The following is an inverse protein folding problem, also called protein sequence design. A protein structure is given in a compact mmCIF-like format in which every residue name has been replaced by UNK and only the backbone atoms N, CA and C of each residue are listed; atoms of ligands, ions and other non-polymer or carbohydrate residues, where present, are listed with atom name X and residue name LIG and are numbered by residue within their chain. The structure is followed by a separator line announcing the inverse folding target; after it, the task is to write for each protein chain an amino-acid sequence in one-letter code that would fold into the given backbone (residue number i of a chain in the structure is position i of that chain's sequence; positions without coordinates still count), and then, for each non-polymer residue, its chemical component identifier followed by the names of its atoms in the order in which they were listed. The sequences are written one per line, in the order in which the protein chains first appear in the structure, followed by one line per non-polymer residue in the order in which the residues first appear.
data_IF_998064517951
#
_entry.id   IF_998064517951
#
_cell.length_a   1.000
_cell.length_b   1.000
_cell.length_c   1.000
_cell.angle_alpha   90.00
_cell.angle_beta   90.00
_cell.angle_gamma   90.00
#
_symmetry.space_group_name_H-M   'P 1'
#
loop_
_entity.id
_entity.type
_entity.pdbx_description
1 polymer ?
#
# COMPACT_ATOMS: atom_id res chain seq x y z
N UNK A 1 15.95 8.16 -17.04
CA UNK A 1 14.33 8.30 -17.08
C UNK A 1 13.70 7.27 -17.39
N UNK A 2 12.84 6.79 -16.50
CA UNK A 2 12.18 5.66 -16.97
C UNK A 2 10.74 5.97 -17.55
N UNK A 3 10.56 5.55 -18.85
CA UNK A 3 9.23 6.07 -20.00
C UNK A 3 8.57 5.87 -19.63
N UNK A 4 7.00 6.40 -19.24
CA UNK A 4 5.64 6.52 -19.24
C UNK A 4 4.86 4.92 -19.18
N UNK A 5 5.99 4.00 -20.18
CA UNK A 5 5.36 2.44 -20.49
C UNK A 5 6.35 1.45 -19.65
N UNK A 6 6.94 2.14 -18.90
CA UNK A 6 7.60 1.35 -17.86
C UNK A 6 6.82 0.89 -16.41
N UNK A 7 5.74 1.96 -16.23
CA UNK A 7 4.86 2.03 -14.63
C UNK A 7 3.73 1.26 -15.39
N UNK A 8 3.55 -0.55 -15.11
CA UNK A 8 2.65 -1.27 -15.49
C UNK A 8 2.38 -1.57 -13.88
N UNK A 9 1.54 -1.00 -13.18
CA UNK A 9 0.84 -2.09 -12.16
C UNK A 9 0.30 -3.16 -12.40
N UNK A 10 0.69 -4.50 -11.67
CA UNK A 10 -0.01 -5.80 -11.95
C UNK A 10 -0.52 -6.23 -10.25
N UNK A 11 -0.85 -7.09 -10.14
CA UNK A 11 -1.48 -7.82 -9.24
C UNK A 11 -1.08 -9.41 -8.94
N UNK A 12 -0.60 -9.75 -7.41
CA UNK A 12 0.26 -11.21 -7.36
C UNK A 12 -0.66 -11.71 -6.27
N UNK A 13 -0.49 -12.88 -6.33
CA UNK A 13 -1.42 -13.35 -4.95
C UNK A 13 -0.18 -14.51 -4.40
N UNK A 14 0.62 -13.60 -2.95
CA UNK A 14 1.14 -14.25 -1.67
C UNK A 14 0.32 -14.53 -0.73
N UNK A 15 0.54 -15.90 -0.73
CA UNK A 15 -0.44 -16.64 0.24
C UNK A 15 -1.56 -16.59 0.38
N UNK A 16 -2.37 -15.39 1.09
CA UNK A 16 -3.69 -15.10 1.44
C UNK A 16 -4.48 -14.02 1.18
N UNK A 17 -3.14 -12.89 0.22
CA UNK A 17 -3.11 -11.40 0.22
C UNK A 17 -3.00 -11.12 -1.35
N UNK A 18 -3.51 -10.25 -1.54
CA UNK A 18 -3.21 -9.82 -3.00
C UNK A 18 -2.44 -8.80 -3.18
N UNK A 19 -1.59 -8.82 -3.90
CA UNK A 19 -0.86 -7.67 -3.99
C UNK A 19 -0.58 -7.23 -5.09
N UNK A 20 -0.89 -5.63 -4.99
CA UNK A 20 -0.80 -4.46 -5.62
C UNK A 20 0.26 -3.32 -5.84
N UNK A 21 1.62 -3.26 -7.14
CA UNK A 21 2.73 -2.82 -7.31
C UNK A 21 2.78 -3.01 -8.48
N UNK A 22 4.76 -2.95 -8.76
CA UNK A 22 5.06 -2.89 -10.09
C UNK A 22 5.73 -4.07 -10.42
N UNK A 23 5.16 -4.43 -11.13
CA UNK A 23 5.42 -5.27 -11.93
C UNK A 23 7.09 -5.36 -12.65
N UNK A 24 7.86 -6.72 -11.91
CA UNK A 24 9.23 -6.81 -12.66
C UNK A 24 8.97 -7.69 -13.96
N UNK A 25 9.63 -7.72 -15.01
CA UNK A 25 9.99 -8.84 -16.13
C UNK A 25 10.59 -9.49 -15.78
N UNK A 26 10.80 -10.13 -14.97
CA UNK A 26 12.18 -11.28 -14.33
C UNK A 26 11.75 -12.80 -14.83
N UNK A 27 12.48 -13.44 -15.31
CA UNK A 27 12.42 -14.81 -16.24
C UNK A 27 12.58 -16.03 -15.24
N UNK A 28 12.61 -15.59 -13.56
CA UNK A 28 12.51 -16.62 -12.93
C UNK A 28 11.59 -17.19 -12.43
N UNK A 29 11.00 -18.27 -12.25
CA UNK A 29 10.08 -18.98 -11.31
C UNK A 29 9.89 -18.83 -9.95
N UNK A 30 8.49 -18.57 -10.03
CA UNK A 30 7.39 -18.45 -8.68
C UNK A 30 7.95 -19.56 -7.93
N UNK A 31 7.64 -18.52 -6.79
CA UNK A 31 8.29 -19.36 -5.41
C UNK A 31 7.15 -19.85 -4.88
N UNK A 32 6.52 -20.40 -4.42
CA UNK A 32 5.33 -21.18 -3.88
C UNK A 32 5.67 -21.48 -2.26
N UNK A 33 5.52 -19.45 -1.44
CA UNK A 33 5.58 -19.74 0.28
C UNK A 33 4.34 -19.29 0.86
N UNK A 34 4.12 -20.24 1.46
CA UNK A 34 3.15 -20.33 3.26
C UNK A 34 2.45 -18.94 3.44
N UNK A 35 1.56 -19.52 4.13
CA UNK A 35 0.44 -18.14 4.75
C UNK A 35 0.88 -17.57 5.62
N UNK A 36 0.48 -16.04 5.86
CA UNK A 36 0.25 -15.22 6.99
C UNK A 36 1.48 -14.64 7.51
N UNK A 37 2.78 -14.58 6.54
CA UNK A 37 3.55 -13.97 6.78
C UNK A 37 4.12 -12.61 6.04
N UNK A 38 5.32 -12.02 6.45
CA UNK A 38 5.40 -10.80 6.18
C UNK A 38 6.22 -11.42 4.84
N UNK A 39 6.08 -10.50 3.97
CA UNK A 39 6.86 -10.60 2.48
C UNK A 39 8.32 -10.47 2.46
N UNK A 40 8.83 -11.85 2.22
CA UNK A 40 10.20 -12.07 2.24
C UNK A 40 11.13 -10.93 1.79
N UNK A 41 11.81 -10.47 1.97
CA UNK A 41 13.16 -9.82 1.62
C UNK A 41 13.21 -10.34 0.26
N UNK A 42 13.11 -9.68 -1.16
CA UNK A 42 13.98 -10.04 -2.22
C UNK A 42 12.89 -10.88 -2.86
N UNK A 43 11.35 -10.41 -2.67
CA UNK A 43 10.06 -10.70 -3.81
C UNK A 43 10.39 -9.92 -4.95
N UNK A 44 10.14 -10.58 -6.04
CA UNK A 44 10.14 -10.01 -7.27
C UNK A 44 8.98 -9.09 -7.60
N UNK A 45 8.56 -9.05 -6.32
CA UNK A 45 6.78 -8.13 -6.61
C UNK A 45 7.21 -6.85 -5.57
N UNK A 46 7.38 -5.88 -5.86
CA UNK A 46 7.32 -4.44 -4.96
C UNK A 46 6.10 -4.14 -5.04
N UNK A 47 5.25 -4.00 -3.83
CA UNK A 47 3.90 -3.82 -3.89
C UNK A 47 4.06 -2.40 -3.11
N UNK A 48 2.92 -1.28 -3.36
CA UNK A 48 2.32 0.04 -2.21
C UNK A 48 1.28 -0.90 -1.78
N UNK A 49 0.56 -1.64 -1.78
CA UNK A 49 -0.63 -2.11 -1.27
C UNK A 49 -0.77 -3.69 -1.10
N UNK A 50 -1.11 -4.09 -0.38
CA UNK A 50 -1.98 -5.58 -0.23
C UNK A 50 -3.07 -5.77 0.46
N UNK A 51 -3.87 -6.71 0.20
CA UNK A 51 -4.88 -6.85 0.83
C UNK A 51 -5.11 -8.26 1.15
N UNK A 52 -5.48 -8.55 2.28
CA UNK A 52 -5.63 -9.85 2.84
C UNK A 52 -7.21 -10.71 2.90
N UNK A 53 -7.43 -11.68 3.09
CA UNK A 53 -8.27 -12.34 2.80
C UNK A 53 -9.54 -11.76 4.20
N UNK A 54 -9.38 -11.29 4.85
CA UNK A 54 -9.64 -10.90 6.29
C UNK A 54 -10.64 -9.46 5.89
N UNK A 55 -10.32 -9.08 4.46
CA UNK A 55 -10.65 -7.46 4.03
C UNK A 55 -9.74 -6.37 4.87
N UNK A 56 -8.29 -6.76 5.78
CA UNK A 56 -7.38 -6.10 5.86
C UNK A 56 -6.88 -5.51 4.59
N UNK A 57 -6.05 -3.99 4.61
CA UNK A 57 -5.27 -3.46 3.47
C UNK A 57 -4.26 -2.95 4.35
N UNK A 58 -2.78 -3.71 4.10
CA UNK A 58 -2.34 -2.73 3.80
C UNK A 58 -1.62 -2.39 2.74
N UNK A 59 -1.15 -0.95 3.44
CA UNK A 59 -0.04 0.40 2.64
C UNK A 59 1.19 0.10 2.77
N UNK A 60 1.75 -0.42 2.05
CA UNK A 60 3.42 -0.45 2.06
C UNK A 60 4.04 1.13 2.14
N UNK A 61 4.83 1.55 2.92
CA UNK A 61 5.31 3.03 2.75
C UNK A 61 6.47 3.21 2.45
N UNK A 62 6.38 3.79 1.54
CA UNK A 62 8.10 4.59 0.91
C UNK A 62 8.41 5.17 1.71
N UNK A 63 8.04 6.34 2.63
CA UNK A 63 8.67 7.47 3.36
C UNK A 63 8.17 6.81 4.89
N UNK A 64 9.06 7.00 5.72
CA UNK A 64 9.10 6.77 7.27
C UNK A 64 8.35 7.88 8.00
N UNK A 65 7.61 7.59 8.83
CA UNK A 65 7.02 8.67 9.59
C UNK A 65 7.91 8.99 10.72
N UNK A 66 8.06 9.91 11.07
CA UNK A 66 8.87 10.50 11.74
C UNK A 66 7.83 11.72 12.93
N UNK A 67 6.67 11.23 13.21
CA UNK A 67 5.68 12.17 13.61
C UNK A 67 4.82 13.28 12.95
N UNK A 68 5.50 13.34 11.28
CA UNK A 68 4.61 13.73 10.56
C UNK A 68 3.53 13.39 10.13
N UNK A 69 3.02 12.78 10.50
CA UNK A 69 1.89 12.26 9.86
C UNK A 69 1.63 11.39 8.76
N UNK A 70 2.51 11.01 7.97
CA UNK A 70 2.57 10.22 6.39
C UNK A 70 1.82 9.34 6.69
N UNK A 71 2.41 8.44 7.30
CA UNK A 71 1.41 7.10 7.10
C UNK A 71 0.27 7.07 7.36
N UNK A 72 -0.49 7.83 8.11
CA UNK A 72 -2.12 8.36 7.40
C UNK A 72 -2.20 8.94 6.39
N UNK A 73 -1.84 9.86 5.98
CA UNK A 73 -1.89 10.93 4.64
C UNK A 73 -1.58 9.24 3.61
N UNK A 74 -0.72 8.58 3.46
CA UNK A 74 -0.64 7.10 2.60
C UNK A 74 -1.64 6.34 2.65
N UNK A 75 -2.03 6.03 4.14
CA UNK A 75 -3.16 4.85 4.46
C UNK A 75 -4.22 6.02 3.86
N UNK A 76 -4.81 7.58 3.89
CA UNK A 76 -6.16 8.09 3.52
C UNK A 76 -6.20 7.93 1.87
N UNK A 77 -5.14 8.00 1.15
CA UNK A 77 -5.12 7.59 -0.75
C UNK A 77 -5.29 6.52 -0.86
N UNK A 78 -5.23 5.59 -0.39
CA UNK A 78 -4.99 4.04 -0.69
C UNK A 78 -6.68 3.71 -0.23
N UNK A 79 -7.05 3.93 1.21
CA UNK A 79 -8.09 3.75 1.26
C UNK A 79 -10.04 4.53 0.79
N UNK A 80 -9.27 5.99 0.14
CA UNK A 80 -10.37 6.80 -0.71
C UNK A 80 -10.31 6.04 -1.75
N UNK A 81 -9.31 5.70 -2.72
CA UNK A 81 -9.71 4.66 -3.70
C UNK A 81 -9.74 3.64 -3.96
N UNK A 82 -9.71 2.57 -2.77
CA UNK A 82 -10.59 1.42 -2.64
C UNK A 82 -11.82 1.54 -1.90
N UNK A 83 -12.08 2.71 -1.46
CA UNK A 83 -13.85 2.35 -0.79
C UNK A 83 -13.63 1.84 0.53
N UNK A 84 -12.40 1.80 1.24
CA UNK A 84 -12.31 1.23 2.60
C UNK A 84 -12.50 1.96 3.81
N UNK A 85 -12.51 1.65 5.08
CA UNK A 85 -12.36 2.88 6.18
C UNK A 85 -11.46 2.60 6.34
N UNK A 86 -10.49 3.84 7.23
CA UNK A 86 -9.27 3.92 7.88
C UNK A 86 -9.27 3.03 8.80
N UNK A 87 -9.85 2.77 9.22
CA UNK A 87 -9.54 1.43 10.45
C UNK A 87 -9.24 0.28 10.03
N UNK A 88 -9.75 -0.27 8.52
CA UNK A 88 -9.16 -1.36 7.95
C UNK A 88 -7.79 -1.27 7.74
N UNK A 89 -7.52 -0.22 7.41
CA UNK A 89 -5.80 -0.32 6.71
C UNK A 89 -4.75 0.16 7.95
N UNK A 90 -4.08 -0.57 7.63
CA UNK A 90 -2.43 -0.83 8.14
C UNK A 90 -1.61 0.19 7.79
N UNK A 91 0.05 0.64 8.10
CA UNK A 91 0.71 1.00 7.08
C UNK A 91 1.79 0.15 8.01
N UNK A 92 2.60 -0.33 6.66
CA UNK A 92 4.07 -0.67 7.28
C UNK A 92 5.41 -0.21 6.34
N UNK A 93 6.00 0.40 7.29
CA UNK A 93 7.46 1.19 6.32
C UNK A 93 8.07 -0.20 5.30
N UNK A 94 8.43 0.49 4.20
CA UNK A 94 9.16 -0.27 3.34
C UNK A 94 10.27 0.52 3.28
N UNK A 95 12.03 -0.32 3.09
CA UNK A 95 13.25 0.23 2.42
C UNK A 95 13.64 -0.60 2.17
N UNK A 96 15.18 0.08 1.31
CA UNK A 96 16.14 -0.65 0.99
C UNK A 96 15.77 -0.68 -0.91
N UNK A 97 14.69 -0.49 -1.26
CA UNK A 97 14.64 -0.49 -2.98
C UNK A 97 14.51 0.94 -3.19
N UNK A 98 15.07 1.65 -3.75
CA UNK A 98 15.07 2.98 -4.42
C UNK A 98 14.18 2.91 -6.22
N UNK A 99 14.48 1.88 -6.62
CA UNK A 99 13.83 1.98 -7.75
C UNK A 99 12.38 1.59 -7.69
N UNK A 100 11.69 1.21 -6.81
CA UNK A 100 10.47 1.37 -6.29
C UNK A 100 9.77 2.37 -5.17
N UNK A 101 10.49 2.56 -4.43
CA UNK A 101 10.50 3.49 -3.36
C UNK A 101 11.18 5.05 -3.18
N UNK A 102 11.61 5.48 -4.61
CA UNK A 102 12.25 6.00 -4.79
C UNK A 102 11.36 7.70 -4.56
N UNK A 103 11.77 8.74 -3.64
CA UNK A 103 11.33 9.74 -3.78
C UNK A 103 10.99 10.92 -5.16
N UNK A 104 10.11 10.58 -5.62
CA UNK A 104 9.80 11.10 -6.95
C UNK A 104 9.89 12.34 -7.26
N UNK A 105 10.03 13.29 -5.96
CA UNK A 105 9.81 15.21 -6.27
C UNK A 105 11.45 15.56 -6.15
N UNK A 106 12.19 14.45 -5.43
CA UNK A 106 13.73 14.42 -5.60
C UNK A 106 14.53 13.27 -6.47
N UNK A 107 13.41 13.12 -7.57
CA UNK A 107 13.96 12.48 -9.13
C UNK A 107 14.27 11.17 -9.01
N UNK A 108 13.91 10.74 -7.53
CA UNK A 108 13.47 9.11 -7.81
C UNK A 108 14.97 8.08 -7.53
N UNK A 109 16.03 8.83 -7.30
CA UNK A 109 17.45 8.07 -7.86
C UNK A 109 17.80 7.32 -6.35
N UNK A 110 16.67 8.04 -5.26
CA UNK A 110 17.09 7.56 -3.90
C UNK A 110 15.60 7.36 -2.84
N UNK A 111 15.73 6.48 -2.05
CA UNK A 111 14.35 7.04 -0.57
C UNK A 111 15.21 7.63 -0.12
N UNK A 112 14.07 8.77 0.32
CA UNK A 112 14.34 10.08 1.23
C UNK A 112 12.86 10.56 1.87
N UNK A 113 13.12 10.51 3.35
CA UNK A 113 12.11 11.13 3.71
C UNK A 113 12.70 12.75 4.34
N UNK A 114 12.22 14.05 3.65
CA UNK A 114 12.43 14.85 3.98
C UNK A 114 11.71 15.87 2.88
N UNK A 115 12.24 17.20 3.23
CA UNK A 115 11.70 18.80 2.73
C UNK A 115 10.98 18.72 2.03
N UNK A 116 9.85 18.36 3.25
CA UNK A 116 8.38 17.99 2.97
C UNK A 116 7.78 17.53 1.57
N UNK A 117 8.66 16.36 1.04
CA UNK A 117 8.16 16.14 -0.09
C UNK A 117 7.53 14.81 -0.08
N UNK A 118 7.31 14.28 1.05
CA UNK A 118 6.92 12.83 1.17
C UNK A 118 5.46 12.48 0.45
N UNK A 119 3.77 13.43 0.68
CA UNK A 119 2.82 13.54 0.12
C UNK A 119 3.25 13.86 -1.14
N UNK A 120 3.99 15.23 -1.60
CA UNK A 120 3.83 15.56 -3.25
C UNK A 120 4.96 14.46 -4.23
N UNK A 121 5.57 13.06 -3.56
CA UNK A 121 6.23 12.49 -3.96
C UNK A 121 5.37 11.11 -3.97
N UNK A 122 3.84 10.67 -3.19
CA UNK A 122 3.61 9.72 -3.44
C UNK A 122 2.01 9.86 -3.70
N UNK A 123 2.02 11.20 -3.71
CA UNK A 123 0.00 11.22 -4.25
C UNK A 123 -0.59 10.63 -5.36
N UNK A 124 -0.13 10.53 -6.96
CA UNK A 124 -0.47 9.82 -8.02
C UNK A 124 0.15 8.58 -7.27
N UNK A 125 1.29 7.71 -6.72
CA UNK A 125 1.51 6.18 -6.75
C UNK A 125 0.93 5.39 -6.29
N UNK A 126 0.25 6.43 -4.53
CA UNK A 126 -0.21 5.25 -3.95
C UNK A 126 -2.31 5.59 -4.32
N UNK A 127 -2.71 6.29 -4.62
CA UNK A 127 -3.81 6.63 -5.42
C UNK A 127 -3.84 5.91 -6.60
N UNK A 128 -2.95 5.49 -8.00
CA UNK A 128 -3.05 4.66 -8.82
C UNK A 128 -2.87 3.14 -8.20
N UNK A 129 -2.24 2.75 -7.37
CA UNK A 129 -2.48 1.76 -6.55
C UNK A 129 -3.47 1.35 -5.86
N UNK A 130 -3.89 1.99 -4.93
CA UNK A 130 -5.45 1.67 -4.74
C UNK A 130 -6.65 1.48 -5.46
N UNK A 131 -6.67 2.50 -6.45
CA UNK A 131 -7.76 2.55 -7.86
C UNK A 131 -7.43 1.17 -8.58
N UNK A 132 -6.14 0.93 -9.20
CA UNK A 132 -5.67 -0.69 -9.40
C UNK A 132 -6.33 -1.83 -8.79
N UNK A 133 -6.25 -1.84 -7.85
CA UNK A 133 -6.87 -3.01 -6.57
C UNK A 133 -8.57 -3.13 -7.17
N UNK A 134 -8.96 -1.76 -6.80
CA UNK A 134 -10.39 -1.76 -6.75
C UNK A 134 -10.78 -1.95 -8.29
N UNK A 135 -10.13 -1.62 -9.15
CA UNK A 135 -10.72 -2.18 -10.62
C UNK A 135 -10.27 -3.63 -10.39
N UNK A 136 -9.31 -3.93 -10.53
CA UNK A 136 -8.97 -5.39 -10.65
C UNK A 136 -10.21 -6.56 -9.69
N UNK A 137 -10.44 -5.75 -8.62
CA UNK A 137 -11.44 -6.84 -8.18
C UNK A 137 -12.90 -6.34 -8.41
N UNK A 138 -13.28 -5.56 -9.00
CA UNK A 138 -14.59 -5.47 -9.69
C UNK A 138 -14.22 -6.47 -11.15
N UNK A 139 -13.52 -6.04 -11.58
CA UNK A 139 -12.66 -6.97 -13.11
C UNK A 139 -13.16 -8.91 -12.66
N UNK A 140 -12.98 -8.61 -11.53
CA UNK A 140 -12.70 -10.22 -10.45
C UNK A 140 -14.39 -10.39 -10.55
N UNK A 141 -15.16 -9.73 -9.54
CA UNK A 141 -16.60 -9.77 -9.65
C UNK A 141 -16.87 -9.46 -10.79
N UNK A 142 -16.96 -9.02 -11.89
CA UNK A 142 -17.56 -8.81 -13.34
C UNK A 142 -17.17 -10.38 -14.14
N UNK A 143 -16.17 -11.13 -14.09
CA UNK A 143 -16.06 -12.07 -14.40
C UNK A 143 -16.65 -13.74 -13.95
N UNK A 144 -16.81 -13.22 -12.38
CA UNK A 144 -17.41 -14.20 -11.47
C UNK A 144 -19.11 -14.13 -11.84
N UNK A 145 -19.68 -13.09 -11.79
CA UNK A 145 -20.67 -12.83 -11.70
C UNK A 145 -21.88 -12.50 -13.07
N UNK A 146 -20.63 -12.67 -14.08
CA UNK A 146 -20.99 -12.24 -15.76
C UNK A 146 -22.06 -11.36 -16.36
N UNK A 147 -21.23 -9.98 -15.76
CA UNK A 147 -22.18 -8.90 -15.42
C UNK A 147 -20.68 -7.60 -16.48
N UNK A 148 -21.75 -6.59 -16.85
CA UNK A 148 -20.58 -5.66 -17.13
C UNK A 148 -19.66 -4.69 -15.97
N UNK A 149 -18.28 -4.65 -16.31
CA UNK A 149 -17.75 -3.80 -14.73
C UNK A 149 -18.37 -2.42 -14.54
N UNK A 150 -18.85 -2.11 -15.62
CA UNK A 150 -19.72 -0.55 -15.29
C UNK A 150 -20.84 -0.85 -14.90
N UNK A 151 -21.13 -1.96 -14.70
CA UNK A 151 -22.18 -1.98 -13.60
C UNK A 151 -22.33 -2.28 -12.26
N UNK A 152 -21.12 -2.33 -12.13
CA UNK A 152 -20.33 -2.61 -10.70
C UNK A 152 -19.82 -0.95 -9.93
N UNK A 153 -20.20 -1.17 -8.72
CA UNK A 153 -19.94 0.02 -7.69
C UNK A 153 -18.68 -1.03 -6.34
N UNK A 154 -18.23 0.02 -5.81
CA UNK A 154 -17.43 -0.33 -4.82
C UNK A 154 -17.71 0.64 -3.19
N UNK A 155 -18.19 -0.09 -2.28
CA UNK A 155 -18.57 0.46 -1.05
C UNK A 155 -17.76 -0.26 0.16
N UNK A 156 -16.98 -0.33 1.08
CA UNK A 156 -16.85 -0.69 2.54
C UNK A 156 -16.13 -1.86 2.27
N UNK A 157 -15.04 -1.63 1.63
CA UNK A 157 -14.50 -3.24 0.90
C UNK A 157 -15.11 -4.03 0.36
N UNK A 158 -16.10 -3.98 -0.26
CA UNK A 158 -17.25 -4.62 -1.29
C UNK A 158 -17.37 -4.54 -2.14
N UNK A 159 -17.29 -5.51 -3.36
CA UNK A 159 -17.93 -4.87 -5.03
C UNK A 159 -19.51 -5.53 -4.80
N UNK A 160 -19.75 -4.99 -5.48
CA UNK A 160 -21.52 -4.38 -5.58
C UNK A 160 -22.20 -4.16 -6.45
N UNK A 161 -23.31 -5.36 -7.02
CA UNK A 161 -23.94 -5.14 -8.26
C UNK A 161 -25.68 -5.13 -7.79
N UNK A 162 -25.74 -3.76 -7.77
CA UNK A 162 -27.14 -3.37 -7.50
C UNK A 162 -28.27 -3.73 -8.36
N UNK A 163 -28.00 -4.33 -9.19
CA UNK A 163 -28.98 -4.81 -10.57
C UNK A 163 -29.59 -6.56 -10.19
N UNK A 164 -28.93 -6.74 -9.58
CA UNK A 164 -29.24 -8.56 -8.80
C UNK A 164 -28.64 -8.66 -7.35
N UNK A 165 -28.13 -7.11 -6.20
CA UNK A 165 -28.11 -7.37 -5.49
C UNK A 165 -26.93 -8.29 -4.62
N UNK A 166 -26.21 -8.33 -5.41
CA UNK A 166 -24.70 -9.74 -5.18
C UNK A 166 -24.22 -8.52 -4.51
N UNK A 167 -23.54 -8.79 -3.46
CA UNK A 167 -21.92 -8.46 -2.80
C UNK A 167 -21.22 -9.42 -2.58
N UNK A 168 -19.47 -9.00 -3.00
CA UNK A 168 -18.52 -9.59 -2.18
C UNK A 168 -17.50 -8.74 -1.60
N UNK A 169 -16.97 -9.62 -0.43
CA UNK A 169 -15.90 -8.87 0.55
C UNK A 169 -14.80 -8.68 -0.93
N UNK A 170 -13.85 -7.82 -0.59
CA UNK A 170 -12.37 -7.17 -1.35
C UNK A 170 -11.79 -9.18 -1.15
N UNK A 171 -11.95 -9.40 0.21
CA UNK A 171 -10.99 -10.85 0.49
C UNK A 171 -11.64 -11.90 -0.09
N UNK A 172 -12.58 -12.19 -0.63
CA UNK A 172 -13.11 -13.44 -1.66
C UNK A 172 -12.98 -13.45 -2.98
N UNK A 173 -13.11 -11.92 -3.07
CA UNK A 173 -12.07 -11.88 -4.74
C UNK A 173 -10.80 -11.63 -5.26
N UNK A 174 -9.82 -11.78 -4.08
CA UNK A 174 -8.11 -11.79 -4.07
C UNK A 174 -7.53 -13.15 -5.12
N UNK A 175 -8.34 -14.16 -5.00
CA UNK A 175 -7.70 -15.28 -5.98
C UNK A 175 -8.36 -14.80 -7.29
N UNK A 176 -9.63 -14.21 -7.15
CA UNK A 176 -9.64 -14.40 -8.75
C UNK A 176 -9.40 -13.19 -9.47
N UNK A 177 -8.52 -12.02 -8.56
CA UNK A 177 -8.38 -10.84 -9.50
C UNK A 177 -6.31 -11.22 -9.43
N UNK A 178 -6.31 -11.87 -8.64
CA UNK A 178 -4.62 -12.45 -8.70
C UNK A 178 -3.81 -12.10 -10.15
N UNK A 179 -4.61 -13.10 -10.49
CA UNK A 179 -3.99 -13.73 -12.37
C UNK A 179 -4.76 -11.98 -13.34
N UNK A 180 -5.50 -11.35 -12.71
CA UNK A 180 -5.75 -10.46 -13.82
C UNK A 180 -4.69 -9.37 -13.97
N UNK A 181 -5.04 -8.66 -15.37
CA UNK A 181 -4.17 -7.16 -15.72
C UNK A 181 -5.31 -6.27 -16.06
N UNK A 182 -5.02 -5.14 -15.94
CA UNK A 182 -5.76 -4.51 -16.28
C UNK A 182 -5.42 -3.72 -17.92
N UNK A 183 -6.04 -3.56 -19.04
CA UNK A 183 -5.79 -2.86 -20.39
C UNK A 183 -5.07 -1.71 -20.54
N UNK A 184 -5.52 -0.90 -19.02
CA UNK A 184 -4.64 0.59 -19.30
C UNK A 184 -4.50 1.09 -17.89
N UNK A 185 -4.52 2.42 -17.51
CA UNK A 185 -4.69 2.51 -16.10
C UNK A 185 -5.64 2.53 -15.74
N UNK A 186 -5.55 3.01 -14.54
CA UNK A 186 -6.86 2.26 -13.82
C UNK A 186 -7.46 3.84 -13.37
N UNK A 187 -8.75 4.53 -13.58
CA UNK A 187 -9.28 5.66 -13.37
C UNK A 187 -9.13 6.16 -11.77
N UNK A 188 -7.93 7.07 -11.69
CA UNK A 188 -8.60 7.79 -10.09
C UNK A 188 -9.79 8.41 -10.03
N UNK A 189 -10.63 8.18 -9.00
CA UNK A 189 -11.92 8.87 -8.59
C UNK A 189 -11.93 10.19 -8.56
N UNK A 190 -13.45 11.13 -8.85
CA UNK A 190 -13.52 12.65 -8.97
C UNK A 190 -12.86 13.33 -7.83
N UNK A 191 -12.60 14.12 -7.62
CA UNK A 191 -12.25 14.75 -6.27
C UNK A 191 -13.85 15.47 -5.45
N UNK A 192 -14.77 15.29 -6.26
CA UNK A 192 -16.07 16.13 -6.08
C UNK A 192 -16.86 14.60 -5.39
N UNK A 193 -16.28 13.23 -5.80
CA UNK A 193 -16.30 12.45 -4.69
C UNK A 193 -15.94 11.75 -3.61
N UNK A 194 -14.99 12.59 -3.15
CA UNK A 194 -14.10 12.31 -1.83
C UNK A 194 -14.66 11.92 -0.70
N UNK A 195 -14.43 11.23 0.10
CA UNK A 195 -15.09 10.89 1.14
C UNK A 195 -14.52 11.02 2.47
N UNK A 196 -13.17 10.18 2.42
CA UNK A 196 -11.40 10.84 2.85
C UNK A 196 -10.94 11.95 2.75
N UNK A 197 -10.15 11.76 1.44
CA UNK A 197 -9.66 13.23 1.22
C UNK A 197 -10.34 15.11 0.88
N UNK A 198 -9.81 15.21 2.43
CA UNK A 198 -9.59 16.72 2.50
C UNK A 198 -11.11 17.17 3.13
N UNK A 199 -11.86 15.85 3.86
CA UNK A 199 -12.26 15.94 5.20
C UNK A 199 -11.89 15.90 6.44
N UNK A 200 -13.24 16.59 7.51
CA UNK A 200 -12.74 16.17 8.45
C UNK A 200 -12.70 14.93 9.10
N UNK A 201 -11.42 14.46 8.69
CA UNK A 201 -10.88 12.65 9.23
C UNK A 201 -10.78 13.02 10.71
N UNK A 202 -11.34 11.64 10.92
CA UNK A 202 -11.07 11.05 13.04
C UNK A 202 -9.31 11.30 12.71
N UNK A 203 -9.07 11.27 14.11
CA UNK A 203 -7.58 10.97 14.85
C UNK A 203 -6.89 10.49 13.78
N UNK A 204 -5.65 10.72 14.02
CA UNK A 204 -4.38 9.62 13.29
C UNK A 204 -4.86 8.64 13.97
N UNK A 205 -4.01 7.21 12.40
CA UNK A 205 -4.55 6.15 13.07
C UNK A 205 -3.69 5.56 14.43
N UNK A 206 -2.62 6.29 14.45
CA UNK A 206 -1.40 6.03 15.59
C UNK A 206 -1.51 6.84 16.65
N UNK A 207 -2.92 7.72 16.95
CA UNK A 207 -2.63 8.78 17.85
C UNK A 207 -3.17 7.90 19.30
N UNK A 208 -3.85 6.62 19.26
CA UNK A 208 -4.42 5.84 20.52
C UNK A 208 -2.81 5.64 21.13
N UNK A 209 -2.19 4.31 20.28
CA UNK A 209 -0.72 4.58 21.06
C UNK A 209 -0.11 4.99 21.58
N UNK A 210 -0.05 6.70 20.46
CA UNK A 210 1.32 7.68 21.05
C UNK A 210 1.04 8.28 22.00
N UNK A 211 -0.66 7.88 22.34
CA UNK A 211 -1.35 8.81 23.85
C UNK A 211 -1.35 7.93 25.05
N UNK A 212 -1.45 6.36 24.79
CA UNK A 212 -1.36 4.91 26.09
C UNK A 212 -0.43 4.95 25.94
N UNK A 213 0.84 5.29 25.47
CA UNK A 213 1.99 4.89 26.13
C UNK A 213 1.99 3.16 25.48
N UNK A 214 1.55 2.78 24.76
CA UNK A 214 1.49 1.37 24.25
C UNK A 214 2.37 1.38 22.83
N UNK A 215 3.09 2.70 22.18
CA UNK A 215 3.70 2.89 21.19
C UNK A 215 4.97 2.32 21.72
N UNK A 216 5.45 1.35 20.87
CA UNK A 216 7.04 0.50 20.94
C UNK A 216 7.67 1.82 20.00
N UNK A 217 8.86 2.14 20.52
CA UNK A 217 9.87 3.23 19.48
C UNK A 217 11.48 2.22 20.32
N UNK A 218 12.59 2.85 19.04
CA UNK A 218 13.35 2.05 18.63
C UNK A 218 14.30 2.08 20.12
N UNK A 219 14.05 2.96 21.01
CA UNK A 219 14.35 3.28 22.71
C UNK A 219 14.15 1.44 23.28
N UNK A 220 12.95 1.31 22.93
CA UNK A 220 12.04 0.50 23.73
C UNK A 220 12.40 -0.78 23.20
N UNK A 221 13.03 -1.27 22.34
CA UNK A 221 12.91 -2.65 21.84
C UNK A 221 14.31 -3.47 23.00
N UNK A 222 13.28 -4.41 23.20
CA UNK A 222 14.69 -5.61 24.13
C UNK A 222 14.65 -6.98 22.79
N UNK A 223 15.73 -7.36 22.18
CA UNK A 223 15.54 -8.78 21.74
C UNK A 223 16.27 -9.08 22.48
N UNK A 224 16.52 -10.62 22.59
CA UNK A 224 17.43 -11.87 23.02
C UNK A 224 18.67 -11.75 22.98
N UNK A 225 19.70 -11.62 23.93
CA UNK A 225 21.15 -11.19 23.65
C UNK A 225 21.34 -10.32 22.39
N UNK A 226 20.76 -8.92 22.62
CA UNK A 226 20.77 -7.49 22.39
C UNK A 226 22.01 -6.87 22.87
N UNK A 227 22.74 -6.04 22.55
CA UNK A 227 23.99 -5.72 23.16
C UNK A 227 23.85 -4.21 23.35
N UNK A 228 24.10 -3.19 24.22
CA UNK A 228 24.09 -2.09 24.37
C UNK A 228 25.38 -1.18 24.03
N UNK A 229 25.45 -0.61 22.79
CA UNK A 229 26.47 0.10 22.15
C UNK A 229 26.55 1.56 22.84
N UNK A 230 27.51 2.38 23.34
CA UNK A 230 27.74 4.20 23.14
C UNK A 230 28.69 4.30 22.34
N UNK A 231 28.66 5.52 21.67
CA UNK A 231 29.26 5.78 21.26
C UNK A 231 30.82 6.88 21.27
N UNK A 232 31.81 6.74 21.46
CA UNK A 232 32.69 7.62 22.38
C UNK A 232 33.31 8.75 21.28
N UNK A 233 32.72 9.93 20.95
CA UNK A 233 33.47 10.90 20.02
C UNK A 233 35.02 10.88 20.20
N UNK A 234 35.67 11.59 19.02
CA UNK A 234 37.34 12.20 19.55
C UNK A 234 36.82 13.17 20.01
N UNK A 235 38.26 13.55 21.15
CA UNK A 235 37.98 15.06 21.36
C UNK A 235 38.74 16.05 20.96
N UNK A 236 38.56 15.79 19.47
CA UNK A 236 39.36 16.50 18.80
C UNK A 236 38.90 16.60 17.10
N UNK A 237 38.66 17.99 16.93
CA UNK A 237 38.07 17.57 15.15
C UNK A 237 38.88 16.74 14.21
N UNK A 238 38.59 16.08 13.37
CA UNK A 238 39.28 15.00 12.47
C UNK A 238 40.25 14.19 13.01
N UNK A 239 39.72 13.79 14.50
CA UNK A 239 40.14 12.51 15.27
C UNK A 239 39.35 11.14 14.94
#
# INVERSE_FOLDING_TARGET
TLSRRQFMFGATLIGSALMVGCRMESSDKAATGAAGGKPAAGSPFEAYVAIAADGFVTVFASQFDMGQNVYHGLATLVAEELDVALDRVLVEGRAGNPKWYGNLAMGGAFQLTGGSSSMPSSWERYRKAGATARELLKQAAANEWKVAIGELSTANGEVIHAGSDRRAPYGALIAAAAPLTLAGEAALKDPKTWTLIGKDTPTRIDARAKSDGSQEYTSDLELPGMLVATVAHSPRFGG
#
